data_IF_795865390809
#
_entry.id   IF_795865390809
#
_cell.length_a   1.000
_cell.length_b   1.000
_cell.length_c   1.000
_cell.angle_alpha   90.00
_cell.angle_beta   90.00
_cell.angle_gamma   90.00
#
_symmetry.space_group_name_H-M   'P 1'
#
loop_
_entity.id
_entity.type
_entity.pdbx_description
1 polymer ?
#
# COMPACT_ATOMS: atom_id res chain seq x y z
N UNK A 1 29.70 34.82 -45.41
CA UNK A 1 28.43 34.19 -45.87
C UNK A 1 28.44 33.07 -46.21
N UNK A 2 27.95 32.03 -45.79
CA UNK A 2 27.16 30.85 -45.95
C UNK A 2 26.23 30.05 -45.18
N UNK A 3 25.31 29.85 -46.09
CA UNK A 3 23.81 29.50 -45.23
C UNK A 3 23.93 27.65 -44.45
N UNK A 4 23.65 28.19 -43.27
CA UNK A 4 23.21 26.80 -42.78
C UNK A 4 22.37 26.06 -43.63
N UNK A 5 22.85 24.81 -43.55
CA UNK A 5 21.26 23.44 -43.77
C UNK A 5 21.32 22.83 -42.85
N UNK A 6 19.88 22.54 -42.73
CA UNK A 6 19.20 22.05 -41.38
C UNK A 6 18.89 20.53 -42.00
N UNK A 7 19.33 19.48 -41.64
CA UNK A 7 19.42 18.06 -41.85
C UNK A 7 17.99 17.68 -41.24
N UNK A 8 16.76 17.19 -41.97
CA UNK A 8 15.64 16.66 -41.41
C UNK A 8 16.00 15.44 -41.02
N UNK A 9 16.02 14.60 -40.41
CA UNK A 9 15.95 13.14 -39.60
C UNK A 9 14.59 12.91 -39.92
N UNK A 10 14.13 12.30 -41.36
CA UNK A 10 12.61 11.25 -41.42
C UNK A 10 13.36 9.96 -40.66
N UNK A 11 12.60 9.17 -39.91
CA UNK A 11 12.59 7.98 -39.47
C UNK A 11 11.34 7.03 -40.06
N UNK A 12 11.73 6.33 -40.86
CA UNK A 12 10.85 5.54 -41.60
C UNK A 12 10.44 4.18 -40.25
N UNK A 13 9.34 3.90 -40.33
CA UNK A 13 9.01 2.76 -39.80
C UNK A 13 8.89 1.86 -40.49
N UNK A 14 9.18 -0.22 -40.40
CA UNK A 14 8.51 -0.80 -41.50
C UNK A 14 7.37 -1.27 -40.66
N UNK A 15 6.76 -1.40 -41.75
CA UNK A 15 5.26 -2.04 -41.92
C UNK A 15 5.13 -4.04 -41.49
N UNK A 16 4.74 -4.34 -41.28
CA UNK A 16 3.95 -5.54 -41.44
C UNK A 16 4.42 -6.76 -40.53
N UNK A 17 3.87 -7.18 -39.63
CA UNK A 17 3.05 -8.70 -39.79
C UNK A 17 2.33 -8.87 -38.81
N UNK A 18 1.03 -9.11 -39.95
CA UNK A 18 -0.30 -9.26 -39.40
C UNK A 18 -0.35 -11.10 -38.99
N UNK A 19 -0.62 -11.41 -38.22
CA UNK A 19 -0.92 -12.97 -37.55
C UNK A 19 -2.33 -13.13 -37.27
N UNK A 20 -3.56 -13.73 -37.81
CA UNK A 20 -4.70 -13.48 -37.83
C UNK A 20 -4.66 -14.56 -36.09
N UNK A 21 -5.72 -13.79 -35.27
CA UNK A 21 -6.40 -14.53 -34.29
C UNK A 21 -7.72 -15.61 -34.64
N UNK A 22 -7.34 -16.86 -34.57
CA UNK A 22 -8.59 -17.47 -34.64
C UNK A 22 -10.05 -17.05 -33.36
N UNK A 23 -10.52 -16.83 -33.89
CA UNK A 23 -11.56 -16.64 -32.72
C UNK A 23 -12.29 -17.97 -31.96
N UNK A 24 -12.20 -17.99 -30.70
CA UNK A 24 -12.74 -19.48 -30.11
C UNK A 24 -14.32 -18.49 -29.33
N UNK A 25 -15.43 -18.72 -29.97
CA UNK A 25 -16.12 -18.25 -28.81
C UNK A 25 -16.67 -19.49 -28.08
N UNK A 26 -16.71 -19.08 -26.66
CA UNK A 26 -17.12 -19.97 -25.84
C UNK A 26 -18.52 -18.94 -24.85
N UNK A 27 -19.81 -19.40 -25.43
CA UNK A 27 -20.80 -19.17 -24.56
C UNK A 27 -21.16 -19.03 -23.33
N UNK A 28 -21.36 -17.42 -23.05
CA UNK A 28 -22.19 -16.80 -22.17
C UNK A 28 -23.45 -17.00 -21.79
N UNK A 29 -23.54 -18.43 -20.61
CA UNK A 29 -24.84 -18.54 -20.25
C UNK A 29 -25.39 -17.04 -19.46
N UNK A 30 -25.98 -16.33 -19.61
CA UNK A 30 -26.44 -15.23 -18.47
C UNK A 30 -27.66 -15.89 -17.66
N UNK A 31 -27.29 -16.11 -16.12
CA UNK A 31 -28.12 -16.27 -15.09
C UNK A 31 -29.03 -14.89 -14.56
N UNK A 32 -30.12 -14.85 -15.05
CA UNK A 32 -31.11 -13.63 -14.30
C UNK A 32 -31.22 -13.76 -12.90
N UNK A 33 -30.54 -12.67 -12.16
CA UNK A 33 -30.81 -12.81 -10.71
C UNK A 33 -31.91 -12.01 -10.44
N UNK A 34 -32.98 -12.59 -10.27
CA UNK A 34 -34.91 -11.66 -9.54
C UNK A 34 -34.43 -10.96 -8.23
N UNK A 35 -34.33 -9.61 -8.57
CA UNK A 35 -33.86 -8.62 -7.48
C UNK A 35 -35.70 -8.85 -6.55
N UNK A 36 -35.77 -9.29 -5.60
CA UNK A 36 -36.78 -9.08 -4.10
C UNK A 36 -36.03 -8.45 -3.63
N UNK A 37 -36.86 -7.22 -3.72
CA UNK A 37 -37.04 -6.30 -2.69
C UNK A 37 -37.89 -6.60 -1.10
N UNK A 38 -37.12 -7.20 -0.01
CA UNK A 38 -37.41 -6.80 1.40
C UNK A 38 -37.35 -5.66 2.18
N UNK A 39 -38.61 -5.11 2.21
CA UNK A 39 -38.52 -3.70 3.10
C UNK A 39 -38.17 -4.18 4.48
N UNK A 40 -37.79 -3.99 5.35
CA UNK A 40 -37.55 -3.97 6.94
C UNK A 40 -38.14 -3.24 7.10
N UNK A 41 -39.43 -2.91 7.92
CA UNK A 41 -39.67 -1.83 8.54
C UNK A 41 -39.21 -2.19 10.24
N UNK A 42 -38.09 -1.10 10.41
CA UNK A 42 -38.24 -1.59 11.98
C UNK A 42 -38.84 -0.72 12.71
N UNK A 43 -39.32 -1.54 14.32
CA UNK A 43 -40.25 -0.56 15.07
C UNK A 43 -39.64 0.19 16.07
N UNK A 44 -40.44 1.57 16.24
CA UNK A 44 -40.22 2.25 17.47
C UNK A 44 -40.39 2.00 18.89
N UNK A 45 -39.36 1.57 19.88
CA UNK A 45 -39.81 2.02 20.91
C UNK A 45 -40.55 2.84 22.11
N UNK A 46 -42.09 2.46 22.26
CA UNK A 46 -42.58 3.44 23.51
C UNK A 46 -41.88 3.83 24.75
N UNK A 47 -42.36 4.83 25.69
CA UNK A 47 -41.06 4.81 26.68
C UNK A 47 -42.25 4.58 27.27
N UNK A 48 -41.64 4.05 28.54
CA UNK A 48 -42.89 3.48 30.37
C UNK A 48 -43.19 4.55 31.07
N UNK A 49 -44.20 4.33 31.40
CA UNK A 49 -45.60 5.59 32.30
C UNK A 49 -44.73 5.62 33.59
N UNK A 50 -44.83 6.09 34.55
CA UNK A 50 -44.40 6.36 35.82
C UNK A 50 -45.71 5.79 36.47
N UNK A 51 -45.22 5.50 37.68
CA UNK A 51 -45.87 5.32 39.00
C UNK A 51 -45.08 5.03 39.99
N UNK A 52 -44.02 6.12 41.11
CA UNK A 52 -44.68 5.84 42.53
C UNK A 52 -44.49 4.97 43.43
N UNK A 53 -43.13 5.41 44.17
CA UNK A 53 -43.04 5.44 46.00
C UNK A 53 -42.77 3.91 46.52
N UNK A 54 -41.62 4.47 47.28
CA UNK A 54 -41.44 4.09 48.73
C UNK A 54 -40.08 3.64 48.98
N UNK A 55 -39.63 4.72 50.07
CA UNK A 55 -39.07 4.65 51.51
C UNK A 55 -38.37 3.80 51.84
N UNK A 56 -36.87 3.94 52.13
CA UNK A 56 -35.94 4.25 52.86
C UNK A 56 -34.41 3.91 53.28
N UNK A 57 -34.22 5.12 54.19
CA UNK A 57 -32.62 5.19 54.84
C UNK A 57 -31.29 4.93 54.08
N UNK A 58 -30.90 6.11 54.38
CA UNK A 58 -29.58 5.93 55.00
C UNK A 58 -28.33 5.37 55.05
N UNK A 59 -27.36 4.97 53.98
CA UNK A 59 -26.31 4.89 54.78
C UNK A 59 -24.80 5.69 54.02
N UNK A 60 -24.26 6.72 54.66
CA UNK A 60 -23.46 7.15 54.45
C UNK A 60 -22.38 6.02 54.30
N UNK A 61 -21.97 6.17 53.29
CA UNK A 61 -20.11 5.80 52.55
C UNK A 61 -19.27 6.31 52.08
N UNK A 62 -18.72 6.79 53.26
CA UNK A 62 -17.36 7.55 53.11
C UNK A 62 -16.51 7.29 52.23
N UNK A 63 -16.44 7.34 50.77
CA UNK A 63 -15.35 7.18 49.67
C UNK A 63 -14.37 7.82 50.08
N UNK A 64 -13.31 7.02 50.78
CA UNK A 64 -12.17 7.52 50.35
C UNK A 64 -11.50 7.30 49.93
N UNK A 65 -11.02 9.13 48.68
CA UNK A 65 -10.12 9.55 47.63
C UNK A 65 -8.93 8.78 48.15
N UNK A 66 -8.96 7.15 47.34
CA UNK A 66 -7.41 6.96 47.34
C UNK A 66 -6.40 7.58 46.12
N UNK A 67 -5.76 8.69 46.88
CA UNK A 67 -4.64 9.01 45.84
C UNK A 67 -4.20 7.65 44.95
N UNK A 68 -4.70 7.30 43.89
CA UNK A 68 -3.36 6.36 43.23
C UNK A 68 -2.61 7.38 42.20
N UNK A 69 -1.13 7.06 43.30
CA UNK A 69 -0.30 7.90 42.46
C UNK A 69 -0.31 6.68 41.42
N UNK A 70 -0.88 7.50 39.87
CA UNK A 70 -0.01 7.12 38.51
C UNK A 70 1.57 6.89 38.79
N UNK A 71 1.95 5.68 38.57
CA UNK A 71 3.41 5.07 38.00
C UNK A 71 3.27 4.93 36.42
N UNK A 72 3.30 6.41 36.27
CA UNK A 72 3.83 6.70 34.50
C UNK A 72 4.79 5.34 34.81
N UNK A 73 4.38 4.51 34.22
CA UNK A 73 5.34 3.03 33.64
C UNK A 73 5.55 4.06 32.07
N UNK A 74 6.47 5.17 31.75
CA UNK A 74 7.32 5.10 30.78
C UNK A 74 8.11 4.21 30.66
N UNK A 75 7.51 2.95 29.80
CA UNK A 75 8.31 1.45 29.22
C UNK A 75 8.28 2.65 27.87
N UNK A 76 9.60 2.87 28.05
CA UNK A 76 11.05 3.85 27.54
C UNK A 76 11.07 2.09 26.23
N UNK A 77 10.34 2.13 25.16
CA UNK A 77 10.87 1.26 24.24
C UNK A 77 11.94 1.18 23.61
N UNK A 78 13.21 0.25 24.28
CA UNK A 78 14.21 0.98 23.69
C UNK A 78 14.13 0.35 22.16
N UNK A 79 15.25 1.79 21.65
CA UNK A 79 14.81 2.31 19.81
C UNK A 79 15.74 0.74 19.35
N UNK A 80 16.64 0.49 19.86
CA UNK A 80 17.78 -0.89 20.04
C UNK A 80 16.88 -1.77 19.17
N UNK A 81 15.70 -2.28 20.02
CA UNK A 81 14.36 -3.15 19.58
C UNK A 81 13.84 -3.10 18.59
N UNK A 82 13.56 -1.67 18.05
CA UNK A 82 12.26 -1.47 16.81
C UNK A 82 13.51 -1.67 15.19
N UNK A 83 15.08 -1.33 16.11
CA UNK A 83 15.75 -2.12 14.37
C UNK A 83 16.57 -3.20 14.54
N UNK A 84 16.15 -3.80 15.15
CA UNK A 84 16.91 -5.24 15.87
C UNK A 84 16.05 -6.27 13.75
N UNK A 85 17.10 -6.64 13.50
CA UNK A 85 16.70 -7.16 12.10
C UNK A 85 15.97 -8.44 12.53
N UNK A 86 15.53 -8.88 13.41
CA UNK A 86 14.45 -10.18 13.53
C UNK A 86 12.96 -9.22 13.42
N UNK A 87 12.71 -7.98 14.12
CA UNK A 87 11.72 -7.18 13.65
C UNK A 87 11.69 -6.77 12.89
N UNK A 88 12.77 -5.98 12.18
CA UNK A 88 12.54 -5.59 10.73
C UNK A 88 11.89 -6.71 9.96
N UNK A 89 12.35 -7.92 9.90
CA UNK A 89 11.67 -9.13 9.21
C UNK A 89 10.63 -9.17 9.45
N UNK A 90 10.47 -9.73 10.74
CA UNK A 90 8.87 -10.19 10.92
C UNK A 90 7.99 -8.72 10.20
N UNK A 91 8.09 -7.40 10.76
CA UNK A 91 7.43 -6.74 9.81
C UNK A 91 7.33 -6.58 8.47
N UNK A 92 8.37 -6.88 7.72
CA UNK A 92 8.69 -6.87 5.98
C UNK A 92 7.80 -8.37 5.79
N UNK A 93 7.90 -9.24 6.58
CA UNK A 93 6.86 -10.61 6.43
C UNK A 93 5.43 -9.90 6.45
N UNK A 94 4.76 -9.46 7.21
CA UNK A 94 3.57 -9.32 7.81
C UNK A 94 2.75 -8.26 6.60
N UNK A 95 3.87 -7.38 6.04
CA UNK A 95 3.49 -6.53 4.72
C UNK A 95 3.61 -7.03 3.68
N UNK A 96 3.98 -8.00 3.36
CA UNK A 96 3.99 -9.36 2.17
C UNK A 96 2.38 -9.45 2.50
N UNK A 97 2.33 -10.00 3.36
CA UNK A 97 0.86 -10.38 3.45
C UNK A 97 -0.69 -9.47 3.10
N UNK A 98 -0.14 -8.17 3.62
CA UNK A 98 -0.74 -7.50 3.27
C UNK A 98 -0.95 -6.71 1.68
N UNK A 99 -0.36 -6.53 1.13
CA UNK A 99 0.58 -6.61 -0.62
C UNK A 99 -0.59 -7.84 -1.05
N UNK A 100 -0.31 -9.20 -0.69
CA UNK A 100 -0.88 -9.97 -1.71
C UNK A 100 -2.27 -10.32 -1.67
N UNK A 101 -2.81 -10.11 -0.30
CA UNK A 101 -4.22 -9.77 0.31
C UNK A 101 -4.65 -9.07 -0.99
N UNK A 102 -4.21 -7.44 -1.09
CA UNK A 102 -4.36 -6.19 -1.87
C UNK A 102 -4.45 -6.50 -3.66
N UNK A 103 -3.34 -7.37 -4.04
CA UNK A 103 -3.57 -7.90 -5.29
C UNK A 103 -4.53 -8.72 -5.52
N UNK A 104 -4.60 -9.37 -4.91
CA UNK A 104 -5.64 -10.73 -5.20
C UNK A 104 -6.98 -10.17 -4.75
N UNK A 105 -7.28 -9.30 -4.16
CA UNK A 105 -8.41 -8.20 -3.94
C UNK A 105 -8.76 -7.15 -5.55
N UNK A 106 -7.99 -6.50 -5.54
CA UNK A 106 -7.46 -5.79 -6.94
C UNK A 106 -7.58 -6.40 -8.30
N UNK A 107 -7.43 -7.75 -8.42
CA UNK A 107 -7.01 -8.91 -9.53
C UNK A 107 -8.88 -8.77 -9.92
N UNK A 108 -10.16 -9.07 -9.14
CA UNK A 108 -10.99 -9.18 -9.35
C UNK A 108 -12.16 -8.35 -9.77
N UNK A 109 -11.54 -7.10 -10.31
CA UNK A 109 -12.13 -6.02 -11.28
C UNK A 109 -10.86 -5.71 -12.79
N UNK A 110 -12.06 -5.25 -13.41
CA UNK A 110 -11.05 -4.81 -14.37
C UNK A 110 -10.51 -3.90 -14.65
N UNK A 111 -9.94 -3.42 -15.65
CA UNK A 111 -8.81 -2.03 -15.20
C UNK A 111 -9.44 -0.79 -14.96
N UNK A 112 -10.83 -0.91 -15.64
CA UNK A 112 -11.68 0.71 -15.18
C UNK A 112 -11.22 2.01 -15.38
N UNK A 113 -10.25 2.11 -16.57
CA UNK A 113 -9.33 3.43 -17.59
C UNK A 113 -9.46 4.64 -16.51
N UNK A 114 -11.14 5.04 -16.72
CA UNK A 114 -11.70 6.31 -16.36
C UNK A 114 -11.54 6.23 -14.45
N UNK A 115 -11.39 5.51 -13.49
CA UNK A 115 -10.69 5.66 -12.38
C UNK A 115 -9.39 6.76 -12.40
N UNK A 116 -8.47 6.29 -13.43
CA UNK A 116 -7.15 6.82 -13.33
C UNK A 116 -7.13 8.16 -14.42
N UNK A 117 -8.13 8.67 -15.60
CA UNK A 117 -8.16 9.49 -15.88
C UNK A 117 -8.64 10.64 -15.62
N UNK A 118 -8.02 12.15 -15.21
CA UNK A 118 -8.42 12.94 -14.66
C UNK A 118 -9.06 13.51 -15.64
N UNK A 119 -10.36 13.46 -14.99
CA UNK A 119 -12.20 13.99 -15.01
C UNK A 119 -13.02 12.74 -16.01
N UNK A 120 -12.01 11.51 -16.35
CA UNK A 120 -12.85 10.11 -16.29
C UNK A 120 -14.21 9.57 -15.94
N UNK A 121 -14.21 10.46 -14.38
CA UNK A 121 -15.57 10.07 -13.35
C UNK A 121 -15.28 11.60 -12.87
N UNK A 122 -16.38 11.49 -12.92
CA UNK A 122 -16.74 13.39 -12.43
C UNK A 122 -17.06 13.36 -10.41
N UNK A 123 -15.40 13.32 -9.84
CA UNK A 123 -15.71 13.85 -8.89
C UNK A 123 -15.11 14.77 -8.31
N UNK A 124 -15.69 15.97 -7.30
CA UNK A 124 -15.26 17.05 -6.81
C UNK A 124 -13.89 17.40 -6.09
N UNK A 125 -13.11 16.96 -7.08
CA UNK A 125 -11.67 16.70 -6.28
C UNK A 125 -10.73 17.70 -7.77
N UNK A 126 -9.88 18.55 -7.43
CA UNK A 126 -9.05 19.87 -8.66
C UNK A 126 -7.89 19.65 -8.31
N UNK A 127 -6.71 20.14 -8.79
CA UNK A 127 -5.72 20.40 -8.74
C UNK A 127 -5.49 21.83 -7.96
N UNK A 128 -4.42 22.38 -7.58
CA UNK A 128 -4.22 23.94 -7.56
C UNK A 128 -4.56 24.74 -8.68
N UNK A 129 -4.20 24.53 -10.06
CA UNK A 129 -4.63 25.01 -11.27
C UNK A 129 -5.25 25.09 -11.88
N UNK A 130 -6.55 24.28 -11.57
CA UNK A 130 -7.92 24.42 -11.80
C UNK A 130 -8.26 23.00 -12.50
N UNK A 131 -7.46 22.29 -13.16
CA UNK A 131 -7.55 21.22 -13.61
C UNK A 131 -8.38 19.99 -12.77
N UNK A 132 -9.00 19.21 -13.29
CA UNK A 132 -9.72 17.88 -12.42
C UNK A 132 -8.66 16.47 -12.44
N UNK A 133 -9.22 16.70 -10.48
CA UNK A 133 -8.61 15.02 -10.58
C UNK A 133 -9.11 13.73 -11.20
N UNK A 134 -7.99 12.80 -10.85
CA UNK A 134 -8.74 11.23 -11.48
C UNK A 134 -9.63 10.89 -10.11
N UNK A 135 -10.35 9.85 -9.90
CA UNK A 135 -11.27 9.63 -9.17
C UNK A 135 -9.98 8.82 -8.13
N UNK A 136 -9.13 8.00 -8.69
CA UNK A 136 -7.80 7.35 -7.36
C UNK A 136 -7.80 8.61 -6.61
N UNK A 137 -7.02 9.65 -7.16
CA UNK A 137 -6.76 10.80 -6.08
C UNK A 137 -7.67 11.20 -5.32
N UNK A 138 -8.74 11.33 -5.59
CA UNK A 138 -9.86 11.92 -4.80
C UNK A 138 -10.16 10.59 -4.02
N UNK A 139 -10.01 9.71 -3.87
CA UNK A 139 -10.36 8.61 -3.13
C UNK A 139 -9.33 8.48 -2.52
N UNK A 140 -7.72 8.72 -2.82
CA UNK A 140 -6.56 8.49 -2.28
C UNK A 140 -6.33 9.92 -1.30
N UNK A 141 -6.95 10.79 -1.63
CA UNK A 141 -6.65 12.04 -0.47
C UNK A 141 -7.96 12.22 0.50
N UNK A 142 -9.25 11.37 0.11
CA UNK A 142 -10.03 11.42 1.72
C UNK A 142 -9.78 9.92 2.43
N UNK A 143 -8.92 9.12 1.66
CA UNK A 143 -8.71 8.03 2.84
C UNK A 143 -7.46 8.62 3.48
N UNK A 144 -6.46 9.62 3.27
CA UNK A 144 -5.68 9.91 3.56
C UNK A 144 -5.96 11.20 4.84
N UNK A 145 -7.41 11.85 4.48
CA UNK A 145 -7.68 12.93 5.39
C UNK A 145 -8.37 11.91 6.67
N UNK A 146 -8.86 10.75 6.78
CA UNK A 146 -9.46 10.13 7.41
C UNK A 146 -8.48 9.45 8.36
N UNK A 147 -7.24 9.35 7.69
CA UNK A 147 -6.11 8.79 8.69
C UNK A 147 -5.03 9.45 9.39
N UNK A 148 -5.30 10.22 8.60
CA UNK A 148 -4.24 12.16 9.11
C UNK A 148 -4.85 12.47 10.45
N UNK A 149 -6.47 12.27 10.10
CA UNK A 149 -6.90 12.80 11.80
C UNK A 149 -7.06 12.14 13.06
N UNK A 150 -6.29 10.54 12.74
CA UNK A 150 -6.42 9.85 13.90
C UNK A 150 -4.65 9.27 14.01
N UNK A 151 -4.24 10.29 13.50
CA UNK A 151 -2.32 10.24 13.76
C UNK A 151 -1.43 9.25 12.53
N UNK A 152 -2.28 8.44 11.76
CA UNK A 152 -1.78 7.32 10.92
C UNK A 152 -0.24 7.82 10.63
N UNK A 153 -0.54 9.05 9.66
CA UNK A 153 0.96 10.14 9.21
C UNK A 153 1.69 10.65 10.14
N UNK A 154 1.78 10.49 11.49
CA UNK A 154 2.43 10.93 12.53
C UNK A 154 3.57 9.76 12.88
N UNK A 155 3.45 8.60 12.63
CA UNK A 155 4.18 7.18 12.54
C UNK A 155 5.16 7.56 11.17
N UNK A 156 6.81 6.88 11.63
CA UNK A 156 7.98 7.58 10.78
C UNK A 156 7.76 6.10 9.44
N UNK A 157 6.88 5.37 9.92
CA UNK A 157 6.42 3.79 8.57
C UNK A 157 5.60 4.64 7.73
N UNK A 158 4.96 5.56 8.12
CA UNK A 158 3.67 5.66 7.24
C UNK A 158 3.76 6.94 6.71
N UNK A 159 3.65 7.48 4.56
CA UNK A 159 3.63 8.10 3.92
C UNK A 159 2.82 8.46 3.20
N UNK A 160 2.20 9.39 3.60
CA UNK A 160 0.57 10.14 2.77
C UNK A 160 1.18 10.48 1.29
N UNK A 161 0.51 9.97 0.18
CA UNK A 161 0.70 10.39 -1.28
C UNK A 161 0.45 12.26 -1.39
N UNK A 162 -0.53 12.70 -0.30
CA UNK A 162 -0.65 14.11 -0.49
C UNK A 162 -0.41 14.44 0.94
N UNK A 163 0.86 14.78 1.47
CA UNK A 163 1.01 14.94 2.72
C UNK A 163 0.19 16.57 3.06
N UNK A 164 0.31 17.46 1.87
CA UNK A 164 -0.01 18.67 1.94
C UNK A 164 -2.00 18.82 2.04
N UNK A 165 -2.41 17.89 1.62
CA UNK A 165 -3.47 17.63 2.09
C UNK A 165 -4.21 17.03 3.35
N UNK A 166 -2.82 16.95 4.71
CA UNK A 166 -3.63 16.28 5.99
C UNK A 166 -3.89 17.00 6.66
N UNK A 167 -5.37 16.70 7.41
CA UNK A 167 -5.71 17.68 8.29
C UNK A 167 -4.97 17.87 9.34
N UNK A 168 -5.77 18.63 10.25
CA UNK A 168 -5.70 18.56 11.69
C UNK A 168 -5.70 17.36 12.73
N UNK A 169 -5.15 17.20 13.75
CA UNK A 169 -5.50 15.79 14.46
C UNK A 169 -6.46 16.37 15.29
N UNK A 170 -7.54 15.27 15.53
CA UNK A 170 -8.75 15.38 16.14
C UNK A 170 -8.52 15.05 17.77
N UNK A 171 -7.44 13.69 17.69
CA UNK A 171 -6.74 13.10 18.76
C UNK A 171 -5.51 13.60 19.41
N UNK A 172 -5.47 13.47 20.46
CA UNK A 172 -3.80 14.12 21.21
C UNK A 172 -2.91 13.43 20.36
N UNK A 173 -1.84 14.33 19.61
CA UNK A 173 -0.69 13.98 19.09
C UNK A 173 0.22 13.06 20.47
N UNK A 174 0.56 12.28 19.63
CA UNK A 174 1.60 10.98 20.22
C UNK A 174 3.25 11.30 19.83
N UNK A 175 4.47 11.23 21.11
CA UNK A 175 5.20 11.40 20.10
C UNK A 175 5.49 9.70 20.40
N UNK A 176 6.03 9.14 18.75
CA UNK A 176 6.32 7.85 18.31
C UNK A 176 7.93 7.96 18.60
N UNK A 177 8.93 6.30 19.44
CA UNK A 177 10.14 6.64 18.97
C UNK A 177 10.47 6.79 17.06
N UNK A 178 11.35 7.61 17.02
CA UNK A 178 11.85 7.84 15.63
C UNK A 178 13.42 7.22 15.34
N UNK A 179 14.01 6.00 15.31
CA UNK A 179 15.21 5.91 15.42
C UNK A 179 16.18 5.97 14.04
N UNK A 180 15.37 6.81 12.93
CA UNK A 180 16.28 7.18 11.72
C UNK A 180 16.47 8.67 11.76
N UNK A 181 17.38 8.74 11.07
CA UNK A 181 18.01 10.18 11.41
C UNK A 181 17.24 11.11 10.42
N UNK A 182 17.27 12.76 11.28
CA UNK A 182 15.97 13.82 10.58
C UNK A 182 15.80 13.53 9.20
N UNK A 183 16.90 13.85 8.38
CA UNK A 183 16.37 13.85 6.68
C UNK A 183 15.22 12.69 6.45
N UNK A 184 15.25 11.37 6.55
CA UNK A 184 14.23 10.62 6.86
C UNK A 184 12.88 11.02 6.53
N UNK A 185 12.41 11.88 7.01
CA UNK A 185 11.30 12.97 6.68
C UNK A 185 10.85 13.04 5.81
N UNK A 186 11.93 13.63 4.80
CA UNK A 186 11.90 14.23 3.56
C UNK A 186 11.84 13.16 2.51
N UNK A 187 12.23 11.92 2.83
CA UNK A 187 12.22 10.68 1.73
C UNK A 187 10.79 10.53 1.46
N UNK A 188 10.50 10.76 0.33
CA UNK A 188 8.99 10.21 0.04
C UNK A 188 8.51 10.09 -1.39
N UNK A 189 8.58 8.94 -2.24
CA UNK A 189 8.67 8.61 -3.52
C UNK A 189 7.22 8.05 -4.01
N UNK A 190 6.48 8.92 -2.95
CA UNK A 190 5.11 7.66 -4.02
C UNK A 190 4.40 8.16 -4.81
N UNK A 191 4.58 9.59 -5.46
CA UNK A 191 4.29 9.95 -6.85
C UNK A 191 5.33 8.75 -7.25
N UNK A 192 6.40 7.75 -7.71
CA UNK A 192 7.38 7.36 -8.42
C UNK A 192 5.76 5.76 -8.24
N UNK A 193 5.82 5.46 -7.03
CA UNK A 193 4.98 4.05 -6.71
C UNK A 193 3.57 4.56 -7.36
N UNK A 194 2.96 6.02 -7.19
CA UNK A 194 1.71 5.57 -8.44
C UNK A 194 2.31 5.39 -9.83
N UNK A 195 2.81 6.12 -10.40
CA UNK A 195 3.18 5.70 -11.72
C UNK A 195 3.36 3.84 -12.14
N UNK A 196 4.45 3.93 -11.27
CA UNK A 196 4.52 2.12 -11.29
C UNK A 196 3.45 1.52 -11.29
N UNK A 197 2.31 1.88 -10.12
CA UNK A 197 1.01 1.23 -9.87
C UNK A 197 -0.04 1.23 -11.00
N UNK A 198 -0.06 2.55 -11.63
CA UNK A 198 -1.27 2.70 -12.86
C UNK A 198 -0.41 2.00 -14.23
N UNK A 199 0.82 2.34 -14.61
CA UNK A 199 1.44 2.37 -15.69
C UNK A 199 1.94 0.69 -16.11
N UNK A 200 2.54 0.11 -14.65
CA UNK A 200 3.13 -0.83 -14.95
C UNK A 200 2.54 -2.20 -14.17
N UNK A 201 2.15 -1.81 -12.98
CA UNK A 201 1.57 -2.77 -12.47
C UNK A 201 0.27 -3.64 -12.25
N UNK A 202 -1.08 -2.17 -12.62
CA UNK A 202 -2.58 -2.63 -13.25
C UNK A 202 -2.43 -3.68 -14.32
N UNK A 203 -1.73 -3.50 -16.02
CA UNK A 203 -1.69 -4.21 -17.06
C UNK A 203 -1.04 -5.48 -16.64
N UNK A 204 -0.36 -5.90 -15.95
CA UNK A 204 0.17 -6.81 -15.99
C UNK A 204 -0.62 -7.85 -14.73
N UNK A 205 -1.15 -7.15 -13.85
CA UNK A 205 -1.87 -7.91 -12.56
C UNK A 205 -3.90 -7.86 -13.40
N UNK A 206 -4.39 -7.25 -13.80
CA UNK A 206 -5.54 -7.29 -14.47
C UNK A 206 -6.30 -8.12 -15.29
N UNK A 207 -5.15 -8.35 -16.59
CA UNK A 207 -4.97 -9.00 -17.58
C UNK A 207 -5.63 -8.98 -18.92
N UNK A 208 -6.84 -8.26 -18.37
CA UNK A 208 -7.70 -7.70 -19.65
C UNK A 208 -8.25 -6.16 -19.63
N UNK A 209 -8.27 -5.49 -20.51
CA UNK A 209 -9.17 -3.89 -20.72
C UNK A 209 -10.19 -3.98 -21.01
N UNK A 210 -10.88 -3.54 -20.04
CA UNK A 210 -12.10 -3.07 -20.23
C UNK A 210 -12.34 -2.24 -18.86
N UNK A 211 -13.92 -1.73 -18.88
CA UNK A 211 -14.50 -1.09 -17.95
C UNK A 211 -16.34 -1.68 -17.83
N UNK A 212 -16.15 -2.01 -16.51
CA UNK A 212 -17.52 -2.85 -16.01
C UNK A 212 -18.16 -1.56 -14.75
N UNK A 213 -18.03 -0.43 -14.57
CA UNK A 213 -18.62 0.47 -13.70
C UNK A 213 -18.22 0.36 -12.86
N UNK A 214 -17.39 -0.62 -12.20
CA UNK A 214 -17.21 -1.18 -10.47
C UNK A 214 -15.95 -0.14 -10.06
N UNK A 215 -16.09 1.37 -10.50
CA UNK A 215 -15.60 2.52 -10.04
C UNK A 215 -14.88 2.48 -8.73
N UNK A 216 -16.38 2.14 -7.64
CA UNK A 216 -16.27 2.58 -6.11
C UNK A 216 -15.07 1.30 -6.17
N UNK A 217 -15.29 0.10 -5.98
CA UNK A 217 -14.93 -1.19 -5.80
C UNK A 217 -13.31 -1.10 -6.03
N UNK A 218 -13.19 -0.84 -7.09
CA UNK A 218 -11.56 -0.46 -7.84
C UNK A 218 -10.79 0.24 -7.56
N UNK A 219 -12.02 1.56 -6.80
CA UNK A 219 -10.72 2.62 -6.05
C UNK A 219 -10.19 2.49 -4.83
N UNK A 220 -10.89 1.52 -4.18
CA UNK A 220 -10.52 0.99 -2.94
C UNK A 220 -9.84 0.21 -2.78
N UNK A 221 -9.59 -0.81 -3.73
CA UNK A 221 -9.02 -1.61 -4.10
C UNK A 221 -7.48 -0.96 -4.26
N UNK A 222 -7.31 -0.44 -4.94
CA UNK A 222 -6.39 0.47 -5.63
C UNK A 222 -6.11 1.38 -4.02
N UNK A 223 -6.51 2.15 -3.65
CA UNK A 223 -5.83 2.50 -2.76
C UNK A 223 -5.58 1.82 -1.29
N UNK A 224 -5.98 0.60 -0.99
CA UNK A 224 -5.46 -0.59 -0.14
C UNK A 224 -4.06 -0.73 -0.57
N UNK A 225 -4.12 -1.22 -1.65
CA UNK A 225 -2.46 -1.70 -2.83
C UNK A 225 -1.61 -0.69 -2.30
N UNK A 226 -1.68 0.52 -3.25
CA UNK A 226 -1.07 2.00 -3.14
C UNK A 226 -0.72 2.08 -1.41
N UNK A 227 -1.42 2.32 -0.45
CA UNK A 227 -0.82 2.80 0.89
C UNK A 227 -0.10 1.01 1.45
N UNK A 228 -0.36 -0.25 1.41
CA UNK A 228 0.52 -1.05 1.64
C UNK A 228 1.98 -0.98 0.73
N UNK A 229 1.87 -0.39 -0.49
CA UNK A 229 2.94 -0.69 -1.38
C UNK A 229 3.73 0.76 -0.91
N UNK A 230 3.65 2.05 -0.89
CA UNK A 230 4.07 2.82 -0.17
C UNK A 230 4.34 2.60 1.11
N UNK A 231 3.78 1.82 2.21
CA UNK A 231 4.38 1.58 3.95
C UNK A 231 5.95 0.31 3.63
N UNK A 232 5.48 -0.57 2.54
CA UNK A 232 6.34 -1.57 2.35
C UNK A 232 8.14 -1.16 2.00
N UNK A 233 7.93 -0.59 0.73
CA UNK A 233 8.88 0.27 -0.18
C UNK A 233 9.20 1.28 1.23
N UNK A 234 8.64 2.42 1.56
CA UNK A 234 9.79 3.41 2.45
C UNK A 234 9.99 2.76 3.72
N UNK A 235 9.93 1.25 3.97
CA UNK A 235 10.63 0.48 5.13
C UNK A 235 11.97 0.37 4.78
N UNK A 236 12.11 0.39 3.75
CA UNK A 236 13.60 0.65 2.79
C UNK A 236 14.68 1.39 4.07
N UNK A 237 13.64 2.43 4.74
CA UNK A 237 14.65 3.62 5.43
C UNK A 237 14.99 2.98 7.18
N UNK A 238 14.00 2.16 7.40
CA UNK A 238 14.46 1.39 8.57
C UNK A 238 15.69 0.05 8.55
N UNK A 239 15.69 -0.56 7.33
CA UNK A 239 16.69 -1.69 6.68
C UNK A 239 17.67 -1.20 6.86
N UNK A 240 17.83 0.30 6.30
CA UNK A 240 19.00 0.91 5.72
C UNK A 240 19.29 1.33 7.33
N UNK A 241 18.82 1.93 8.22
CA UNK A 241 19.20 2.41 9.07
C UNK A 241 19.82 1.21 10.02
N UNK A 242 19.23 0.16 10.22
CA UNK A 242 20.31 -1.24 10.64
C UNK A 242 20.88 -2.10 10.16
N UNK A 243 21.46 -1.80 8.80
CA UNK A 243 22.42 -2.32 8.40
C UNK A 243 23.82 -1.39 8.28
N UNK A 244 23.56 0.45 8.38
CA UNK A 244 23.97 1.25 8.68
C UNK A 244 25.03 0.72 10.45
N UNK A 245 24.48 0.62 11.39
CA UNK A 245 24.53 0.69 12.32
C UNK A 245 25.24 -0.42 12.80
N UNK A 246 24.80 -1.69 11.96
CA UNK A 246 25.36 -3.32 12.21
C UNK A 246 27.32 -2.78 11.48
N UNK A 247 27.33 -2.06 10.67
CA UNK A 247 28.72 -1.77 9.86
C UNK A 247 28.84 -0.12 9.54
N UNK A 248 29.21 0.55 10.81
CA UNK A 248 28.94 1.99 10.07
C UNK A 248 30.53 2.61 9.76
N UNK A 249 31.43 2.29 9.99
CA UNK A 249 32.41 2.47 9.08
C UNK A 249 32.76 2.18 7.60
N UNK A 250 31.45 0.87 7.03
CA UNK A 250 31.82 0.55 6.00
C UNK A 250 31.35 1.99 5.03
N UNK A 251 29.60 2.06 5.73
CA UNK A 251 28.88 2.89 5.38
C UNK A 251 29.27 4.59 4.93
N UNK A 252 29.75 4.93 6.63
CA UNK A 252 30.34 6.16 6.15
C UNK A 252 31.17 6.79 5.27
N UNK A 253 32.10 6.00 4.64
CA UNK A 253 33.07 6.02 3.76
C UNK A 253 32.21 6.28 2.41
N UNK A 254 31.06 5.39 2.24
CA UNK A 254 30.36 5.71 0.78
C UNK A 254 29.69 6.79 1.07
N UNK A 255 28.88 7.26 2.31
CA UNK A 255 27.99 8.81 2.13
C UNK A 255 28.71 9.94 2.33
N UNK A 256 30.32 9.69 2.88
CA UNK A 256 30.48 11.37 2.37
C UNK A 256 31.59 10.96 1.31
N UNK A 257 32.02 10.10 0.31
CA UNK A 257 32.06 9.90 -1.17
C UNK A 257 30.93 10.29 -1.76
N UNK A 258 29.77 10.29 -1.43
CA UNK A 258 28.20 10.27 -2.12
C UNK A 258 28.55 9.13 -3.08
N UNK A 259 28.60 7.79 -2.90
CA UNK A 259 29.21 7.03 -3.76
C UNK A 259 27.66 6.09 -3.62
N UNK A 260 26.88 6.18 -4.55
CA UNK A 260 25.18 5.70 -4.62
C UNK A 260 25.00 4.12 -4.82
N UNK A 261 26.66 3.90 -5.94
CA UNK A 261 26.84 2.68 -6.66
C UNK A 261 27.33 1.46 -5.66
N UNK A 262 28.33 2.71 -4.75
CA UNK A 262 28.90 1.65 -3.73
C UNK A 262 28.29 1.28 -2.17
N UNK A 263 27.01 2.32 -2.27
CA UNK A 263 25.71 1.79 -1.46
C UNK A 263 24.78 0.84 -2.27
N UNK A 264 24.41 1.06 -3.26
CA UNK A 264 23.94 -0.32 -3.99
C UNK A 264 24.14 -1.34 -3.92
N UNK A 265 25.86 -1.53 -4.21
CA UNK A 265 26.27 -3.05 -4.48
C UNK A 265 26.21 -3.53 -2.62
N UNK A 266 26.63 -2.64 -1.78
CA UNK A 266 26.51 -2.85 -0.33
C UNK A 266 25.48 -3.63 0.44
N UNK A 267 24.05 -2.80 -0.77
CA UNK A 267 22.95 -3.13 -0.28
C UNK A 267 21.97 -4.46 -0.58
N UNK A 268 23.13 -5.19 -1.85
CA UNK A 268 21.83 -5.78 -2.44
C UNK A 268 22.57 -7.35 -2.25
N UNK A 269 21.86 -8.18 -1.56
CA UNK A 269 22.19 -9.79 -1.43
C UNK A 269 21.48 -10.15 -2.46
N UNK A 270 21.63 -10.67 -3.49
CA UNK A 270 20.85 -11.34 -4.43
C UNK A 270 19.95 -12.52 -3.95
N UNK A 271 20.97 -13.60 -2.73
CA UNK A 271 20.45 -14.66 -2.43
C UNK A 271 19.41 -14.32 -1.30
N UNK A 272 19.33 -13.66 -0.98
CA UNK A 272 18.46 -12.81 0.12
C UNK A 272 17.46 -12.42 -1.03
N UNK A 273 17.44 -11.72 -2.32
CA UNK A 273 15.96 -11.57 -2.72
C UNK A 273 15.47 -12.43 -3.39
N UNK A 274 16.28 -13.49 -3.65
CA UNK A 274 15.55 -14.32 -4.56
C UNK A 274 14.94 -16.02 -3.52
N UNK A 275 15.36 -15.27 -2.21
CA UNK A 275 14.46 -15.65 -0.89
C UNK A 275 13.33 -15.42 -0.62
N UNK A 276 12.84 -13.96 -1.28
CA UNK A 276 12.12 -13.23 -0.76
C UNK A 276 10.96 -13.49 -1.94
N UNK A 277 11.27 -13.51 -3.13
CA UNK A 277 10.78 -13.64 -4.06
C UNK A 277 9.78 -15.09 -4.47
N UNK A 278 10.86 -16.32 -3.99
CA UNK A 278 10.26 -17.76 -3.47
C UNK A 278 9.19 -17.91 -2.63
N UNK A 279 9.23 -16.70 -1.17
CA UNK A 279 8.55 -16.57 -0.23
C UNK A 279 7.01 -15.81 -0.70
N UNK A 280 7.06 -15.13 -1.49
CA UNK A 280 6.10 -14.37 -1.92
C UNK A 280 5.26 -15.08 -3.23
N UNK A 281 5.93 -15.51 -3.94
CA UNK A 281 5.05 -16.39 -4.88
C UNK A 281 4.64 -17.43 -4.43
N UNK A 282 5.30 -18.06 -3.49
CA UNK A 282 4.64 -19.22 -2.24
C UNK A 282 3.56 -19.20 -1.63
N UNK A 283 3.24 -17.74 -1.20
CA UNK A 283 2.43 -16.97 -0.46
C UNK A 283 1.11 -16.76 -1.21
N UNK A 284 1.62 -16.00 -2.53
CA UNK A 284 0.48 -16.09 -3.06
C UNK A 284 -0.22 -17.00 -3.31
N UNK A 285 0.98 -18.45 -4.29
CA UNK A 285 0.24 -19.66 -4.41
C UNK A 285 -1.20 -20.10 -3.13
N UNK A 286 -0.61 -19.91 -2.17
CA UNK A 286 -1.53 -20.48 -1.48
C UNK A 286 -2.89 -19.46 -1.07
N UNK A 287 -2.61 -18.02 -0.66
CA UNK A 287 -3.37 -17.18 -0.32
C UNK A 287 -4.57 -16.83 -1.71
N UNK A 288 -4.08 -17.16 -2.92
CA UNK A 288 -5.36 -17.06 -4.60
C UNK A 288 -5.37 -18.10 -5.09
N UNK A 289 -5.42 -19.45 -4.39
CA UNK A 289 -6.18 -20.66 -5.07
C UNK A 289 -7.62 -20.04 -4.72
N UNK A 290 -8.43 -20.56 -6.10
CA UNK A 290 -9.68 -20.40 -6.23
C UNK A 290 -10.86 -21.94 -5.90
N UNK A 291 -10.97 -22.35 -4.28
CA UNK A 291 -11.62 -23.40 -4.01
C UNK A 291 -12.95 -23.24 -3.93
N UNK A 292 -12.95 -24.12 -5.42
CA UNK A 292 -14.73 -24.65 -5.66
C UNK A 292 -15.11 -25.33 -5.00
N UNK A 293 -16.19 -25.32 -4.52
CA UNK A 293 -17.11 -26.32 -3.83
C UNK A 293 -17.46 -27.97 -4.59
N UNK A 294 -16.86 -28.00 -5.87
CA UNK A 294 -17.55 -29.05 -6.75
C UNK A 294 -15.88 -30.13 -6.65
N UNK A 295 -14.88 -29.60 -5.95
CA UNK A 295 -13.76 -30.76 -6.05
C UNK A 295 -14.29 -31.28 -4.82
N UNK A 296 -14.34 -33.34 -5.21
CA UNK A 296 -14.07 -33.98 -4.40
C UNK A 296 -12.74 -33.83 -3.58
N UNK A 297 -12.73 -34.30 -2.18
CA UNK A 297 -11.49 -34.13 -1.61
C UNK A 297 -10.33 -34.80 -1.81
N UNK A 298 -10.40 -35.58 -2.19
CA UNK A 298 -9.59 -36.99 -2.79
C UNK A 298 -8.22 -36.34 -4.09
N UNK A 299 -8.97 -35.67 -5.13
CA UNK A 299 -8.30 -35.20 -6.44
C UNK A 299 -7.74 -34.05 -6.23
N UNK A 300 -7.42 -33.32 -5.43
CA UNK A 300 -6.37 -32.10 -5.56
C UNK A 300 -4.47 -32.70 -6.03
N UNK A 301 -4.88 -32.94 -7.61
CA UNK A 301 -3.87 -32.88 -8.53
C UNK A 301 -2.99 -31.44 -8.60
N UNK A 302 -2.32 -31.24 -8.85
CA UNK A 302 -1.71 -29.45 -8.36
C UNK A 302 -1.46 -29.12 -9.82
N UNK A 303 -2.32 -29.83 -11.16
CA UNK A 303 -2.34 -29.55 -12.17
C UNK A 303 -3.80 -28.52 -12.47
N UNK A 304 -4.57 -29.18 -11.31
CA UNK A 304 -5.94 -28.41 -11.25
C UNK A 304 -6.48 -26.88 -10.70
N UNK A 305 -5.48 -26.31 -10.07
CA UNK A 305 -5.72 -25.16 -9.39
C UNK A 305 -5.68 -23.81 -9.99
N UNK A 306 -6.89 -23.31 -9.98
CA UNK A 306 -6.93 -21.84 -10.23
C UNK A 306 -6.74 -21.47 -9.30
N UNK A 307 -6.08 -19.63 -9.84
CA UNK A 307 -5.71 -18.72 -9.34
C UNK A 307 -6.26 -17.14 -9.63
N UNK A 308 -6.77 -16.46 -8.47
CA UNK A 308 -7.58 -15.38 -8.81
C UNK A 308 -6.48 -14.28 -9.06
N UNK A 309 -4.95 -14.50 -8.92
CA UNK A 309 -3.98 -13.88 -9.25
C UNK A 309 -2.82 -15.30 -9.67
N UNK A 310 -2.08 -15.10 -10.51
CA UNK A 310 -1.26 -15.72 -11.11
C UNK A 310 0.16 -15.93 -10.00
N UNK A 311 0.67 -16.83 -9.64
CA UNK A 311 1.69 -16.50 -8.35
C UNK A 311 2.85 -16.45 -9.00
N UNK A 312 3.53 -16.28 -9.84
CA UNK A 312 4.79 -16.19 -10.77
C UNK A 312 4.25 -14.21 -10.75
N UNK A 313 3.15 -13.60 -11.10
CA UNK A 313 2.86 -12.27 -11.44
C UNK A 313 3.71 -11.67 -10.08
N UNK A 314 3.23 -12.14 -9.28
CA UNK A 314 3.50 -11.49 -7.40
C UNK A 314 4.71 -11.67 -7.46
N UNK A 315 5.53 -12.67 -7.84
CA UNK A 315 7.34 -12.85 -7.62
C UNK A 315 8.20 -11.89 -8.41
N UNK A 316 7.10 -11.61 -9.94
CA UNK A 316 7.82 -10.48 -10.95
C UNK A 316 7.70 -9.01 -10.32
N UNK A 317 6.45 -8.81 -9.70
CA UNK A 317 6.34 -7.52 -9.19
C UNK A 317 7.30 -7.32 -7.82
N UNK A 318 7.74 -7.96 -7.05
CA UNK A 318 8.34 -8.01 -6.09
C UNK A 318 10.07 -7.90 -6.67
N UNK A 319 10.48 -8.37 -7.74
CA UNK A 319 11.85 -8.67 -8.56
C UNK A 319 11.79 -7.10 -9.35
N UNK A 320 11.05 -6.63 -9.62
CA UNK A 320 10.82 -5.59 -10.71
C UNK A 320 10.98 -4.57 -10.48
N UNK A 321 10.08 -4.41 -9.55
CA UNK A 321 9.52 -3.07 -8.48
C UNK A 321 9.44 -2.87 -7.22
N UNK A 322 9.32 -3.73 -6.55
CA UNK A 322 9.06 -3.05 -5.22
C UNK A 322 10.57 -3.66 -4.21
N UNK A 323 11.05 -4.71 -4.53
CA UNK A 323 12.66 -4.69 -4.19
C UNK A 323 13.37 -3.28 -4.98
N UNK A 324 13.61 -2.88 -6.06
CA UNK A 324 14.31 -2.00 -6.34
C UNK A 324 14.20 -0.69 -6.32
N UNK A 325 12.53 -0.55 -6.10
CA UNK A 325 12.30 0.97 -5.43
C UNK A 325 12.64 1.08 -4.08
N UNK A 326 12.61 -0.22 -3.37
CA UNK A 326 13.02 0.00 -2.00
C UNK A 326 14.71 0.16 -1.69
N UNK A 327 14.97 -0.25 -2.26
CA UNK A 327 17.05 -0.42 -2.39
C UNK A 327 17.34 1.20 -3.04
N UNK A 328 16.35 1.86 -3.59
CA UNK A 328 16.50 3.33 -4.15
C UNK A 328 16.18 4.02 -2.93
N UNK A 329 15.08 3.89 -2.47
CA UNK A 329 14.93 4.80 -0.67
C UNK A 329 15.87 4.30 0.72
N UNK A 330 16.54 3.21 0.08
CA UNK A 330 17.79 2.65 1.39
C UNK A 330 18.88 3.47 0.64
N UNK A 331 19.38 3.62 -0.66
CA UNK A 331 20.20 4.75 -0.96
C UNK A 331 20.19 5.98 -0.51
N UNK A 332 19.09 6.50 -1.07
CA UNK A 332 18.91 8.20 -1.02
C UNK A 332 18.98 8.24 0.72
N UNK A 333 18.34 7.37 1.39
CA UNK A 333 18.30 7.63 2.96
C UNK A 333 19.84 7.30 3.77
N UNK A 334 20.60 6.82 2.67
CA UNK A 334 21.80 6.77 3.40
C UNK A 334 22.89 8.30 3.06
N UNK A 335 22.83 8.32 1.24
CA UNK A 335 23.29 9.39 1.26
C UNK A 335 22.97 10.88 2.17
N UNK A 336 21.81 10.96 2.76
CA UNK A 336 21.21 12.08 3.40
C UNK A 336 21.69 11.67 5.02
N UNK A 337 22.21 10.42 5.51
CA UNK A 337 22.38 10.04 6.87
C UNK A 337 23.02 11.30 8.12
N UNK A 338 23.79 11.58 7.44
CA UNK A 338 25.03 12.73 7.91
C UNK A 338 24.94 13.61 8.15
N UNK A 339 24.28 14.55 7.31
CA UNK A 339 23.69 15.65 6.89
C UNK A 339 23.26 16.56 8.04
N UNK A 340 23.28 16.30 9.25
CA UNK A 340 22.91 17.13 10.53
C UNK A 340 23.87 16.32 11.55
N UNK A 341 24.64 15.66 11.28
CA UNK A 341 25.92 15.68 12.47
C UNK A 341 27.18 16.38 12.47
#
# INVERSE_FOLDING_TARGET
>A
MAPHVAATVVCSRPAGCAVPLRAAARGARARGLCASSVVCASPRPTPPSSSADHHRRGSSSVCSAATASSSTNDQQTDKSDRLSLDNIRASLIRQEDSIIFGLIERAQYLINAAVYEPGGVDVPCFHPDGTRASMLEFMLRENEQGGGKIRRYTSPDEHAFYPEALPMLVIPAMSYPNPLAPAAGSININARIMDMYVNDLLPALCGEEGDDFNYGSTGLADVNCLQCLSKRIHYGKFVAESKFQAKPEEFTELIEAQDASGLMDLLTYKEVEDRVVRRVTNKAATYGQDISEELPNDVLSSQDIDYKVAPERVGELYREWIMPMTKDVQVEYLLRRLDHL
#
